data_IF_392045764380
#
_entry.id   IF_392045764380
#
_cell.length_a   1.000
_cell.length_b   1.000
_cell.length_c   1.000
_cell.angle_alpha   90.00
_cell.angle_beta   90.00
_cell.angle_gamma   90.00
#
_symmetry.space_group_name_H-M   'P 1'
#
loop_
_entity.id
_entity.type
_entity.pdbx_description
1 polymer ?
#
# COMPACT_ATOMS: atom_id res chain seq x y z
N UNK A 1 -7.02 2.64 -0.60
CA UNK A 1 -6.92 1.51 -2.14
C UNK A 1 -8.58 1.95 -3.06
N UNK A 2 -8.97 2.22 -3.92
CA UNK A 2 -9.87 2.32 -4.41
C UNK A 2 -9.84 1.37 -5.08
N UNK A 3 -10.89 0.22 -4.39
CA UNK A 3 -11.80 -0.67 -4.98
C UNK A 3 -12.71 -0.11 -6.37
N UNK A 4 -12.66 -0.47 -7.47
CA UNK A 4 -13.40 0.29 -8.24
C UNK A 4 -14.70 -0.82 -8.50
N UNK A 5 -15.78 -0.23 -8.15
CA UNK A 5 -17.20 -0.91 -8.18
C UNK A 5 -18.59 -0.59 -9.32
N UNK A 6 -17.39 -0.11 -10.28
CA UNK A 6 -17.96 0.31 -11.48
C UNK A 6 -19.20 -0.13 -11.76
N UNK A 7 -19.83 -1.47 -11.37
CA UNK A 7 -21.18 -2.07 -11.62
C UNK A 7 -21.84 -1.74 -11.01
N UNK A 8 -21.71 -1.18 -9.30
CA UNK A 8 -22.42 -1.28 -8.39
C UNK A 8 -22.61 -2.72 -7.55
N UNK A 9 -22.61 -3.68 -8.03
CA UNK A 9 -23.35 -4.66 -7.71
C UNK A 9 -22.54 -5.77 -6.08
N UNK A 10 -21.71 -5.31 -5.79
CA UNK A 10 -21.08 -5.59 -4.66
C UNK A 10 -20.12 -4.69 -3.84
N UNK A 11 -20.18 -4.30 -2.81
CA UNK A 11 -19.37 -3.98 -1.85
C UNK A 11 -17.85 -4.03 -1.32
N UNK A 12 -16.67 -3.98 -2.07
CA UNK A 12 -15.35 -4.87 -1.87
C UNK A 12 -15.24 -5.08 -0.30
N UNK A 13 -14.35 -5.92 -0.06
CA UNK A 13 -14.01 -5.95 1.38
C UNK A 13 -13.03 -4.80 1.20
N UNK A 14 -12.73 -3.67 1.43
CA UNK A 14 -11.18 -2.70 1.27
C UNK A 14 -9.97 -2.83 2.20
N UNK A 15 -10.90 -3.36 3.40
CA UNK A 15 -9.88 -3.70 4.63
C UNK A 15 -8.58 -4.91 4.28
N UNK A 16 -9.36 -5.74 4.04
CA UNK A 16 -8.93 -6.97 3.45
C UNK A 16 -8.03 -7.01 2.29
N UNK A 17 -8.58 -6.43 1.31
CA UNK A 17 -7.74 -5.56 0.09
C UNK A 17 -6.62 -4.90 0.26
N UNK A 18 -6.57 -3.84 1.07
CA UNK A 18 -5.52 -2.97 1.66
C UNK A 18 -4.53 -3.86 2.55
N UNK A 19 -4.87 -5.16 3.44
CA UNK A 19 -3.97 -6.08 3.98
C UNK A 19 -2.88 -6.76 2.85
N UNK A 20 -3.84 -6.71 1.81
CA UNK A 20 -3.23 -7.68 1.03
C UNK A 20 -1.80 -7.12 0.14
N UNK A 21 -2.26 -5.50 0.12
CA UNK A 21 -1.15 -4.44 -0.62
C UNK A 21 -0.22 -4.51 0.34
N UNK A 22 -0.71 -4.33 1.73
CA UNK A 22 0.70 -4.08 2.73
C UNK A 22 1.48 -5.42 2.62
N UNK A 23 1.21 -6.48 3.21
CA UNK A 23 1.78 -7.70 2.81
C UNK A 23 2.99 -7.65 1.47
N UNK A 24 2.11 -7.42 0.39
CA UNK A 24 3.31 -7.07 -0.92
C UNK A 24 4.07 -5.83 -0.74
N UNK A 25 3.81 -4.67 0.23
CA UNK A 25 5.04 -3.93 0.19
C UNK A 25 6.35 -4.57 1.03
N UNK A 26 5.78 -5.31 2.16
CA UNK A 26 6.53 -5.89 3.13
C UNK A 26 7.52 -6.72 2.44
N UNK A 27 7.15 -7.68 1.75
CA UNK A 27 7.64 -8.52 0.82
C UNK A 27 8.86 -7.51 -0.09
N UNK A 28 8.72 -6.85 -0.63
CA UNK A 28 9.25 -5.80 -1.49
C UNK A 28 10.22 -5.22 -0.74
N UNK A 29 10.06 -4.94 0.32
CA UNK A 29 11.17 -3.90 1.41
C UNK A 29 11.79 -5.08 1.90
N UNK A 30 11.84 -6.30 2.11
CA UNK A 30 12.32 -7.31 2.16
C UNK A 30 13.63 -7.99 1.26
N UNK A 31 12.67 -8.28 0.29
CA UNK A 31 13.39 -8.96 -0.51
C UNK A 31 13.54 -8.27 -1.46
N UNK A 32 13.46 -7.24 -1.97
CA UNK A 32 13.38 -6.37 -3.35
C UNK A 32 12.63 -5.65 -3.91
N UNK A 33 12.28 -4.83 -4.58
CA UNK A 33 11.24 -4.26 -5.66
C UNK A 33 11.49 -5.33 -7.20
N UNK A 34 10.63 -5.11 -7.77
CA UNK A 34 11.24 -5.00 -9.47
C UNK A 34 12.01 -3.83 -9.77
N UNK A 35 13.19 -4.25 -10.79
CA UNK A 35 13.77 -3.29 -10.93
C UNK A 35 13.45 -2.25 -11.58
N UNK A 36 12.17 -1.60 -12.59
CA UNK A 36 11.75 -0.61 -12.93
C UNK A 36 10.98 0.27 -11.78
N UNK A 37 10.16 -0.90 -10.84
CA UNK A 37 9.53 0.16 -9.51
C UNK A 37 10.89 0.75 -8.54
N UNK A 38 11.88 -0.20 -8.37
CA UNK A 38 13.26 0.32 -7.37
C UNK A 38 13.54 1.87 -7.92
N UNK A 39 13.85 1.93 -9.01
CA UNK A 39 14.29 3.13 -9.99
C UNK A 39 13.50 3.83 -9.14
N UNK A 40 12.47 4.20 -9.95
CA UNK A 40 11.50 5.19 -9.81
C UNK A 40 11.28 5.36 -7.98
N UNK A 41 10.83 4.44 -7.06
CA UNK A 41 10.81 4.57 -5.49
C UNK A 41 12.16 5.56 -5.21
N UNK A 42 13.09 5.08 -5.72
CA UNK A 42 14.54 5.24 -5.53
C UNK A 42 14.85 7.13 -5.98
N UNK A 43 14.14 7.25 -6.90
CA UNK A 43 14.50 8.78 -7.54
C UNK A 43 13.52 9.59 -6.84
N UNK A 44 12.12 9.24 -6.68
CA UNK A 44 11.34 9.95 -5.59
C UNK A 44 11.68 10.07 -4.51
N UNK A 45 12.28 9.08 -4.02
CA UNK A 45 12.91 9.56 -2.40
C UNK A 45 14.52 10.12 -2.61
N UNK A 46 14.86 10.23 -3.63
CA UNK A 46 16.08 11.10 -3.29
C UNK A 46 15.53 12.55 -3.53
N UNK A 47 14.64 12.78 -4.38
CA UNK A 47 13.84 14.33 -5.27
C UNK A 47 13.30 15.03 -3.99
N UNK A 48 12.42 13.85 -3.59
CA UNK A 48 11.27 14.57 -2.21
C UNK A 48 12.41 14.24 -0.79
N UNK A 49 13.74 14.33 -0.88
CA UNK A 49 14.19 13.98 0.61
C UNK A 49 13.76 13.05 1.21
N UNK A 50 13.02 11.76 0.86
CA UNK A 50 12.44 11.00 1.79
C UNK A 50 13.65 9.60 2.21
N UNK A 51 13.77 9.63 3.50
CA UNK A 51 13.86 8.13 4.21
C UNK A 51 13.84 7.41 3.33
N UNK A 52 14.49 5.90 3.68
CA UNK A 52 14.57 4.86 3.33
C UNK A 52 12.47 3.91 3.89
N UNK A 53 12.49 3.67 2.76
CA UNK A 53 10.85 3.69 3.24
C UNK A 53 11.05 1.98 4.69
N UNK A 54 10.30 2.15 5.22
CA UNK A 54 10.07 1.03 6.34
C UNK A 54 8.91 0.63 6.21
N UNK A 55 8.36 -0.32 6.54
CA UNK A 55 6.94 -1.07 7.07
C UNK A 55 5.92 0.02 7.70
N UNK A 56 6.58 1.01 8.50
CA UNK A 56 6.41 1.66 9.75
C UNK A 56 5.40 2.99 8.54
N UNK A 57 5.89 3.21 7.57
CA UNK A 57 5.33 4.22 6.49
C UNK A 57 4.21 3.71 5.71
N UNK A 58 3.83 2.53 6.29
CA UNK A 58 2.68 1.90 5.90
C UNK A 58 1.48 1.20 6.63
N UNK A 59 0.70 2.02 7.68
CA UNK A 59 0.27 1.43 8.85
C UNK A 59 -1.04 0.38 8.70
N UNK A 60 -1.14 -0.67 9.75
CA UNK A 60 -1.96 -1.87 9.01
C UNK A 60 -3.78 -0.51 8.69
N UNK A 61 -4.67 -1.42 7.77
CA UNK A 61 -5.37 -1.09 7.56
C UNK A 61 -6.62 -1.05 8.92
N UNK A 62 -6.86 -0.27 9.39
CA UNK A 62 -8.02 -0.04 10.22
C UNK A 62 -9.57 -0.20 9.94
N UNK A 63 -10.30 -1.44 10.07
CA UNK A 63 -11.82 -1.13 10.12
C UNK A 63 -12.60 -0.15 10.47
N UNK A 64 -13.23 1.16 10.18
CA UNK A 64 -13.38 1.82 10.27
C UNK A 64 -14.64 1.18 11.52
N UNK A 65 -14.63 1.47 12.96
CA UNK A 65 -15.59 1.12 13.57
C UNK A 65 -17.16 2.51 13.56
N UNK A 66 -17.93 1.09 13.27
CA UNK A 66 -19.38 2.28 12.64
C UNK A 66 -19.64 2.96 13.94
N UNK A 67 -19.29 4.60 14.27
CA UNK A 67 -19.88 5.32 15.61
C UNK A 67 -21.11 4.58 15.90
N UNK A 68 -21.46 4.33 17.59
CA UNK A 68 -22.38 3.80 17.88
C UNK A 68 -23.13 4.45 18.26
#
# INVERSE_FOLDING_TARGET
VSCDNLSGSFEPDRVAFTLKVREQVDAYLQHGMPERAKILSDTFREFYNVAPLTLADFPEPKRLEAYA
#
